data_IF_026905352409
#
_entry.id   IF_026905352409
#
_cell.length_a   1.000
_cell.length_b   1.000
_cell.length_c   1.000
_cell.angle_alpha   90.00
_cell.angle_beta   90.00
_cell.angle_gamma   90.00
#
_symmetry.space_group_name_H-M   'P 1'
#
loop_
_entity.id
_entity.type
_entity.pdbx_description
1 polymer ?
#
# COMPACT_ATOMS: atom_id res chain seq x y z
N UNK A 1 8.35 14.33 5.76
CA UNK A 1 9.35 13.72 5.27
C UNK A 1 9.11 13.22 3.91
N UNK A 2 10.12 13.09 3.47
CA UNK A 2 10.18 12.58 1.54
C UNK A 2 9.74 11.05 1.11
N UNK A 3 9.81 10.85 0.22
CA UNK A 3 9.44 9.35 -0.35
C UNK A 3 10.41 8.00 -0.04
N UNK A 4 11.66 9.42 0.11
CA UNK A 4 13.22 8.79 -0.65
C UNK A 4 13.18 8.48 1.07
N UNK A 5 13.21 9.14 1.76
CA UNK A 5 13.16 8.66 3.43
C UNK A 5 12.66 7.76 3.92
N UNK A 6 11.18 7.58 3.32
CA UNK A 6 10.26 6.36 3.55
C UNK A 6 10.86 4.80 3.03
N UNK A 7 11.45 4.98 2.10
CA UNK A 7 12.17 4.03 1.52
C UNK A 7 13.29 3.13 1.91
N UNK A 8 13.82 3.83 2.78
CA UNK A 8 14.30 3.42 4.23
C UNK A 8 14.09 3.13 5.40
N UNK A 9 12.42 2.75 5.22
CA UNK A 9 11.77 2.51 6.99
C UNK A 9 11.63 1.22 6.26
N UNK A 10 12.00 0.14 7.24
CA UNK A 10 11.51 -0.87 7.82
C UNK A 10 10.48 -1.26 7.46
N UNK A 11 9.71 -2.17 6.28
CA UNK A 11 8.21 -2.83 6.37
C UNK A 11 8.42 -4.41 6.54
N UNK A 12 7.34 -4.65 7.00
CA UNK A 12 7.42 -6.24 7.05
C UNK A 12 5.32 -6.74 6.30
N UNK A 13 5.84 -7.76 5.66
CA UNK A 13 4.65 -8.42 5.61
C UNK A 13 3.56 -8.37 7.17
N UNK A 14 2.08 -8.15 6.67
CA UNK A 14 0.81 -8.51 7.65
C UNK A 14 0.32 -9.33 7.07
N UNK A 15 -0.33 -9.33 5.74
CA UNK A 15 -1.38 -9.87 5.61
C UNK A 15 -1.52 -10.22 3.93
N UNK A 16 -2.06 -11.27 3.47
CA UNK A 16 -2.31 -11.37 2.30
C UNK A 16 -4.36 -12.21 2.31
N UNK A 17 -4.55 -11.80 0.99
CA UNK A 17 -6.00 -11.96 1.23
C UNK A 17 -6.58 -12.33 -0.44
N UNK A 18 -6.61 -13.19 -0.51
CA UNK A 18 -7.66 -13.53 -1.73
C UNK A 18 -8.72 -13.86 -2.06
N UNK A 19 -9.29 -12.86 -2.72
CA UNK A 19 -10.82 -12.57 -3.46
C UNK A 19 -10.74 -13.00 -4.61
N UNK A 20 -11.95 -13.76 -5.38
CA UNK A 20 -12.37 -13.85 -6.53
C UNK A 20 -11.89 -13.17 -7.69
N UNK A 21 -12.04 -11.68 -7.59
CA UNK A 21 -11.75 -10.68 -8.85
C UNK A 21 -10.31 -10.13 -7.99
N UNK A 22 -10.26 -10.27 -6.94
CA UNK A 22 -8.75 -8.82 -6.38
C UNK A 22 -7.62 -10.16 -5.38
N UNK A 23 -6.43 -9.88 -5.55
CA UNK A 23 -5.66 -10.13 -4.32
C UNK A 23 -4.78 -9.33 -3.88
N UNK A 24 -5.13 -9.04 -2.75
CA UNK A 24 -4.25 -7.90 -1.83
C UNK A 24 -3.32 -8.26 -0.78
N UNK A 25 -2.26 -7.87 -1.30
CA UNK A 25 -1.55 -7.97 -0.14
C UNK A 25 -0.98 -6.30 0.75
N UNK A 26 -0.73 -7.03 2.06
CA UNK A 26 -0.62 -5.92 2.59
C UNK A 26 0.65 -5.54 3.79
N UNK A 27 1.19 -4.32 3.62
CA UNK A 27 2.32 -4.13 4.48
C UNK A 27 2.26 -3.24 5.23
N UNK A 28 3.08 -3.17 6.47
CA UNK A 28 3.00 -2.45 7.48
C UNK A 28 4.65 -1.99 7.65
N UNK A 29 5.15 -0.34 7.93
CA UNK A 29 6.35 -0.15 8.51
C UNK A 29 6.09 -0.69 9.98
N UNK A 30 7.30 -1.23 10.45
CA UNK A 30 8.06 -1.87 11.91
C UNK A 30 7.45 -0.97 13.20
N UNK A 31 7.28 0.39 12.87
CA UNK A 31 6.96 1.29 14.12
C UNK A 31 5.33 1.40 13.68
N UNK A 32 4.78 0.91 13.03
CA UNK A 32 2.75 1.29 13.02
C UNK A 32 2.76 2.08 12.07
N UNK A 33 3.68 3.43 12.00
CA UNK A 33 3.35 4.85 11.56
C UNK A 33 2.81 4.60 9.80
N UNK A 34 2.96 3.59 9.21
CA UNK A 34 3.16 3.46 7.47
C UNK A 34 2.13 2.22 7.13
N UNK A 35 1.28 2.53 6.03
CA UNK A 35 1.02 1.04 5.35
C UNK A 35 1.06 1.29 3.59
N UNK A 36 1.01 -0.05 3.55
CA UNK A 36 0.67 -0.04 1.51
C UNK A 36 0.05 -1.73 1.71
N UNK A 37 -1.09 -1.00 0.73
CA UNK A 37 -1.86 -2.75 0.14
C UNK A 37 -1.36 -2.79 -1.17
N UNK A 38 -0.94 -3.38 -1.75
CA UNK A 38 -0.97 -3.90 -3.46
C UNK A 38 -1.98 -4.60 -3.32
N UNK A 39 -2.70 -4.21 -5.12
CA UNK A 39 -4.12 -4.66 -5.21
C UNK A 39 -3.50 -5.45 -6.65
N UNK A 40 -3.42 -7.07 -6.52
CA UNK A 40 -3.90 -7.13 -8.46
C UNK A 40 -5.22 -7.74 -8.61
N UNK A 41 -5.78 -6.98 -9.63
CA UNK A 41 -7.21 -7.53 -10.15
C UNK A 41 -6.93 -8.84 -11.13
N UNK A 42 -7.88 -10.01 -10.86
CA UNK A 42 -8.10 -11.01 -11.19
C UNK A 42 -9.62 -11.51 -12.00
N UNK A 43 -9.28 -12.73 -12.81
CA UNK A 43 -10.52 -12.64 -13.90
C UNK A 43 -10.05 -14.03 -14.25
N UNK A 44 -10.98 -15.21 -13.87
CA UNK A 44 -10.90 -16.34 -14.57
C UNK A 44 -9.57 -17.14 -14.13
N UNK A 45 -9.25 -16.60 -12.44
CA UNK A 45 -8.31 -17.29 -12.17
C UNK A 45 -6.42 -16.77 -11.99
N UNK A 46 -6.51 -15.72 -13.22
CA UNK A 46 -5.81 -15.10 -13.85
C UNK A 46 -5.39 -13.69 -13.39
N UNK A 47 -4.24 -13.08 -13.23
CA UNK A 47 -4.30 -11.49 -13.51
C UNK A 47 -4.68 -10.92 -14.69
N UNK A 48 -5.32 -9.87 -14.01
CA UNK A 48 -5.87 -9.13 -15.45
C UNK A 48 -6.21 -7.82 -14.47
N UNK A 49 -5.50 -7.01 -16.01
CA UNK A 49 -5.43 -5.39 -15.51
C UNK A 49 -4.13 -5.11 -15.01
N UNK A 50 -4.29 -3.61 -14.63
CA UNK A 50 -3.24 -3.20 -13.75
C UNK A 50 -3.18 -3.52 -12.25
N UNK A 51 -2.07 -3.83 -11.51
CA UNK A 51 -1.86 -3.43 -10.24
C UNK A 51 -1.94 -2.09 -9.87
N UNK A 52 -2.43 -1.92 -8.72
CA UNK A 52 -2.21 -0.59 -8.18
C UNK A 52 -2.11 -0.50 -6.49
N UNK A 53 -1.67 0.60 -5.96
CA UNK A 53 -1.44 0.12 -4.29
C UNK A 53 -1.66 1.50 -3.94
N UNK A 54 -2.45 0.88 -2.64
CA UNK A 54 -3.17 2.56 -1.55
C UNK A 54 -1.88 2.49 -0.72
N UNK A 55 -2.30 3.59 -0.09
CA UNK A 55 -1.24 4.22 0.94
C UNK A 55 -1.74 4.41 1.99
N UNK A 56 -1.57 4.60 3.49
CA UNK A 56 -2.00 4.87 4.66
C UNK A 56 -0.53 5.35 5.75
N UNK A 57 -1.07 6.60 6.38
CA UNK A 57 -0.60 7.11 7.22
C UNK A 57 -1.16 7.00 8.54
N UNK A 58 -1.21 6.45 10.13
CA UNK A 58 -1.61 6.28 10.76
C UNK A 58 -2.94 5.69 10.50
N UNK A 59 -4.12 6.45 10.56
CA UNK A 59 -5.34 5.76 10.54
C UNK A 59 -5.95 6.09 8.87
N UNK A 60 -5.04 6.93 8.62
CA UNK A 60 -5.73 7.55 6.89
C UNK A 60 -5.21 6.76 6.02
N UNK A 61 -5.89 6.80 4.89
CA UNK A 61 -5.19 5.61 3.21
C UNK A 61 -5.78 6.80 2.35
N UNK A 62 -4.84 6.83 1.63
CA UNK A 62 -4.85 7.35 0.18
C UNK A 62 -4.62 6.55 -1.07
N UNK A 63 -5.91 6.60 -1.65
CA UNK A 63 -5.56 6.02 -3.42
C UNK A 63 -4.64 6.48 -4.13
N UNK A 64 -4.37 7.79 -4.24
CA UNK A 64 -3.08 8.74 -4.86
C UNK A 64 -1.90 8.78 -4.36
N UNK A 65 -0.98 7.90 -5.12
CA UNK A 65 0.20 8.58 -5.06
C UNK A 65 1.07 9.52 -4.53
N UNK A 66 0.16 10.99 -4.98
CA UNK A 66 0.53 12.21 -5.68
C UNK A 66 0.04 12.79 -4.13
N UNK A 67 -1.29 12.53 -3.55
CA UNK A 67 -1.36 12.91 -2.55
C UNK A 67 -1.33 12.33 -0.94
N UNK A 68 -0.86 11.03 -0.98
CA UNK A 68 0.27 10.67 -0.16
C UNK A 68 1.29 11.16 -0.15
N UNK A 69 2.28 11.71 -0.91
CA UNK A 69 3.19 12.24 -1.06
C UNK A 69 3.15 13.73 -0.38
N UNK A 70 2.15 14.33 -0.79
CA UNK A 70 1.70 15.38 -0.31
C UNK A 70 1.48 15.10 1.32
N UNK A 71 1.00 14.54 1.89
CA UNK A 71 0.43 14.60 3.02
C UNK A 71 1.79 13.96 4.21
N UNK A 72 2.94 13.20 3.46
CA UNK A 72 4.29 12.99 3.93
C UNK A 72 4.90 14.19 4.74
N UNK A 73 4.76 15.27 3.58
CA UNK A 73 5.30 17.14 4.35
C UNK A 73 5.01 17.48 5.77
N UNK A 74 3.88 16.46 6.33
CA UNK A 74 3.45 17.08 7.89
C UNK A 74 3.51 15.86 8.81
N UNK A 75 4.55 14.98 7.76
CA UNK A 75 4.80 14.13 9.19
C UNK A 75 6.56 14.08 9.03
#
# INVERSE_FOLDING_TARGET
MTIEELEKVPFHFVAHMSMEDMHTTTYESDDGRFGFCDHVPFKNGEPHGRTFRHYRIGLKVYKSKAKFIEALKDV
#
